data_IF_953458257975
#
_entry.id   IF_953458257975
#
_cell.length_a   1.000
_cell.length_b   1.000
_cell.length_c   1.000
_cell.angle_alpha   90.00
_cell.angle_beta   90.00
_cell.angle_gamma   90.00
#
_symmetry.space_group_name_H-M   'P 1'
#
loop_
_entity.id
_entity.type
_entity.pdbx_description
1 polymer ?
#
# COMPACT_ATOMS: atom_id res chain seq x y z
N UNK A 1 2.28 7.30 13.61
CA UNK A 1 2.56 6.27 14.14
C UNK A 1 3.85 5.56 13.06
N UNK A 2 4.52 5.32 14.17
CA UNK A 2 5.91 4.31 13.45
C UNK A 2 5.67 3.03 13.09
N UNK A 3 6.57 3.15 11.68
CA UNK A 3 6.65 1.33 11.17
C UNK A 3 5.99 0.33 11.76
N UNK A 4 6.91 0.37 13.34
CA UNK A 4 6.67 -0.79 14.11
C UNK A 4 4.96 -0.36 14.92
N UNK A 5 5.03 0.19 15.11
CA UNK A 5 3.60 0.79 15.81
C UNK A 5 2.76 0.37 14.47
N UNK A 6 2.88 0.39 13.63
CA UNK A 6 1.52 -0.11 12.11
C UNK A 6 1.91 -1.15 12.23
N UNK A 7 2.98 -2.32 12.13
CA UNK A 7 2.84 -3.32 12.26
C UNK A 7 1.92 -3.87 13.45
N UNK A 8 2.28 -3.63 14.57
CA UNK A 8 1.51 -3.86 15.99
C UNK A 8 -0.09 -3.47 15.86
N UNK A 9 -0.45 -2.36 15.13
CA UNK A 9 -1.49 -1.89 15.51
C UNK A 9 -2.70 -2.94 13.95
N UNK A 10 -1.67 -3.48 12.96
CA UNK A 10 -2.73 -4.14 12.46
C UNK A 10 -2.59 -5.79 13.51
N UNK A 11 -2.07 -6.57 13.89
CA UNK A 11 -2.12 -7.47 14.54
C UNK A 11 -3.03 -7.94 15.55
N UNK A 12 -3.01 -6.20 16.50
CA UNK A 12 -3.64 -6.28 17.61
C UNK A 12 -5.11 -6.17 17.23
N UNK A 13 -5.50 -5.68 15.61
CA UNK A 13 -6.65 -5.65 15.07
C UNK A 13 -6.69 -6.85 14.08
N UNK A 14 -6.50 -7.86 14.25
CA UNK A 14 -6.69 -8.75 12.77
C UNK A 14 -6.69 -8.68 11.70
N UNK A 15 -5.88 -7.87 11.22
CA UNK A 15 -5.69 -7.15 10.19
C UNK A 15 -5.31 -8.52 9.16
N UNK A 16 -6.11 -8.62 8.18
CA UNK A 16 -5.55 -9.82 7.23
C UNK A 16 -4.85 -9.07 5.84
N UNK A 17 -5.57 -8.07 5.15
CA UNK A 17 -5.13 -7.35 4.41
C UNK A 17 -4.68 -5.73 4.35
N UNK A 18 -3.52 -5.45 3.31
CA UNK A 18 -3.03 -4.08 3.87
C UNK A 18 -3.47 -3.73 2.17
N UNK A 19 -4.35 -2.24 2.26
CA UNK A 19 -4.67 -1.57 0.65
C UNK A 19 -3.71 -0.91 0.82
N UNK A 20 -2.76 -0.47 -0.54
CA UNK A 20 -1.79 0.69 -0.68
C UNK A 20 -2.64 0.90 -2.01
N UNK A 21 -2.85 2.47 -1.60
CA UNK A 21 -3.47 3.06 -2.46
C UNK A 21 -2.51 4.50 -2.69
N UNK A 22 -3.03 5.21 -3.85
CA UNK A 22 -2.20 6.52 -4.87
C UNK A 22 -3.28 6.76 -5.51
N UNK A 23 -2.87 8.12 -5.98
CA UNK A 23 -3.23 8.38 -7.20
C UNK A 23 -2.56 8.76 -8.43
N UNK A 24 -3.33 8.31 -9.68
CA UNK A 24 -2.87 8.88 -11.19
C UNK A 24 -2.56 9.92 -11.70
N UNK A 25 -2.49 10.59 -12.63
CA UNK A 25 -2.11 11.61 -12.99
C UNK A 25 -3.23 12.57 -13.04
N UNK A 26 -4.44 11.94 -14.03
CA UNK A 26 -5.47 12.63 -13.61
C UNK A 26 -6.25 12.47 -12.20
N UNK A 27 -6.10 12.11 -11.28
CA UNK A 27 -6.68 11.98 -10.22
C UNK A 27 -7.60 10.85 -9.72
N UNK A 28 -7.45 9.70 -10.38
CA UNK A 28 -7.93 8.57 -10.37
C UNK A 28 -7.43 7.60 -8.98
N UNK A 29 -8.02 7.49 -7.93
CA UNK A 29 -7.45 6.60 -7.22
C UNK A 29 -7.31 4.69 -7.50
N UNK A 30 -6.33 4.60 -7.49
CA UNK A 30 -5.26 3.21 -8.02
C UNK A 30 -5.00 2.42 -6.28
N UNK A 31 -4.93 1.29 -6.49
CA UNK A 31 -4.58 0.63 -5.37
C UNK A 31 -4.36 -0.92 -5.95
N UNK A 32 -3.39 -1.28 -4.26
CA UNK A 32 -3.06 -2.67 -4.49
C UNK A 32 -3.03 -3.47 -2.92
N UNK A 33 -3.70 -4.46 -3.21
CA UNK A 33 -3.69 -5.11 -1.71
C UNK A 33 -2.44 -6.45 -1.44
N UNK A 34 -1.98 -6.29 -0.34
CA UNK A 34 -1.31 -7.51 -0.26
C UNK A 34 -1.38 -7.92 1.13
N UNK A 35 -1.05 -9.00 1.65
CA UNK A 35 -1.37 -9.95 2.81
C UNK A 35 -0.68 -8.98 3.62
N UNK A 36 -1.41 -9.51 4.83
CA UNK A 36 -0.41 -8.77 6.45
C UNK A 36 1.32 -9.29 6.63
N UNK A 37 1.31 -10.71 5.84
CA UNK A 37 2.78 -10.98 6.26
C UNK A 37 3.56 -10.27 5.22
N UNK A 38 3.38 -9.52 4.23
CA UNK A 38 3.94 -8.24 3.98
C UNK A 38 4.73 -7.54 4.53
N UNK A 39 3.48 -6.92 5.46
CA UNK A 39 3.52 -5.75 6.02
C UNK A 39 5.11 -6.21 7.02
N UNK A 40 5.97 -5.60 6.53
CA UNK A 40 7.20 -5.80 7.55
C UNK A 40 7.91 -4.07 7.86
N UNK A 41 8.61 -3.63 8.83
CA UNK A 41 9.32 -2.38 8.88
C UNK A 41 10.10 -2.15 7.75
N UNK A 42 10.58 -3.21 7.67
CA UNK A 42 12.36 -2.85 6.39
C UNK A 42 10.75 -2.67 4.37
N UNK A 43 9.50 -3.64 4.40
CA UNK A 43 8.84 -2.81 3.04
C UNK A 43 8.43 -1.23 3.93
N UNK A 44 8.19 -1.56 5.05
CA UNK A 44 7.76 0.07 5.05
C UNK A 44 8.37 1.08 4.85
N UNK A 45 9.82 1.03 4.88
CA UNK A 45 10.78 1.96 4.16
C UNK A 45 11.16 1.79 2.71
N UNK A 46 11.32 0.52 2.31
CA UNK A 46 11.73 0.05 1.06
C UNK A 46 10.77 0.21 -0.43
N UNK A 47 9.92 0.32 0.56
CA UNK A 47 8.71 -0.16 -0.69
C UNK A 47 8.11 -1.14 -1.34
N UNK A 48 7.04 -0.96 -1.99
CA UNK A 48 6.30 -2.17 -2.79
C UNK A 48 6.30 -1.80 -4.46
N UNK A 49 7.28 -2.86 -5.43
CA UNK A 49 6.71 -2.94 -6.49
C UNK A 49 5.87 -2.71 -7.31
N UNK A 50 6.22 -2.29 -8.28
CA UNK A 50 4.85 -1.98 -9.04
C UNK A 50 4.98 -1.74 -10.52
N UNK A 51 3.82 -1.72 -11.65
CA UNK A 51 3.87 -1.93 -13.04
C UNK A 51 3.65 -0.09 -13.22
N UNK A 52 4.24 0.82 -13.32
CA UNK A 52 4.06 2.12 -13.73
C UNK A 52 3.46 2.26 -15.15
N UNK A 53 3.83 1.44 -16.01
CA UNK A 53 3.39 1.75 -17.24
C UNK A 53 2.31 1.74 -17.83
N UNK A 54 1.34 0.87 -16.71
CA UNK A 54 0.19 0.36 -16.85
C UNK A 54 -0.65 1.62 -15.99
N UNK A 55 -0.05 2.67 -15.60
CA UNK A 55 -0.95 4.03 -14.96
C UNK A 55 -0.62 5.39 -15.83
N UNK A 56 -2.29 5.58 -16.08
CA UNK A 56 -2.14 6.60 -16.98
C UNK A 56 -1.34 8.14 -16.04
N UNK A 57 -0.41 8.33 -17.29
CA UNK A 57 0.93 9.81 -16.91
C UNK A 57 1.77 8.83 -16.29
N UNK A 58 2.10 7.93 -15.52
CA UNK A 58 3.26 7.43 -15.35
C UNK A 58 4.24 7.11 -15.94
N UNK A 59 5.16 5.54 -16.14
CA UNK A 59 5.98 5.66 -16.97
C UNK A 59 5.74 5.01 -18.29
N UNK A 60 6.73 4.59 -19.15
CA UNK A 60 6.84 3.82 -20.50
C UNK A 60 7.18 2.64 -20.34
N UNK A 61 7.41 1.85 -21.34
CA UNK A 61 6.85 0.12 -20.88
C UNK A 61 8.80 0.05 -20.28
N UNK A 62 9.59 1.03 -20.95
CA UNK A 62 11.01 0.60 -20.82
C UNK A 62 11.79 1.05 -19.59
N UNK A 63 10.57 1.50 -18.96
CA UNK A 63 10.76 2.35 -17.58
C UNK A 63 9.80 2.24 -16.65
N UNK A 64 8.85 1.12 -16.83
CA UNK A 64 7.92 0.46 -15.87
C UNK A 64 7.72 0.40 -14.68
N UNK A 65 9.32 -0.14 -13.94
CA UNK A 65 9.22 -0.41 -12.22
C UNK A 65 8.99 0.75 -11.80
N UNK A 66 8.41 0.35 -10.74
CA UNK A 66 7.84 1.94 -9.98
C UNK A 66 7.80 1.33 -8.33
N UNK A 67 8.04 2.52 -7.13
CA UNK A 67 7.96 1.79 -6.10
C UNK A 67 7.01 2.88 -5.42
N UNK A 68 6.31 1.91 -4.69
CA UNK A 68 5.39 2.80 -3.87
C UNK A 68 5.91 2.35 -2.55
N UNK A 69 5.88 3.93 -1.69
CA UNK A 69 6.50 3.57 -0.39
C UNK A 69 5.13 3.99 0.26
N UNK A 70 4.49 3.31 1.50
CA UNK A 70 3.76 3.62 2.07
C UNK A 70 3.73 5.27 2.89
N UNK A 71 2.35 5.92 3.49
CA UNK A 71 2.79 6.67 4.39
C UNK A 71 1.57 6.43 5.73
N UNK A 72 2.71 5.67 6.77
CA UNK A 72 1.75 5.31 7.85
C UNK A 72 0.52 6.39 8.88
N UNK A 73 1.16 7.64 7.84
CA UNK A 73 -0.04 8.92 9.07
C UNK A 73 -1.49 8.88 8.07
N UNK A 74 -1.67 7.90 7.02
CA UNK A 74 -2.82 7.47 6.40
C UNK A 74 -2.96 6.52 6.65
N UNK A 75 -3.02 5.94 7.30
CA UNK A 75 -3.61 4.50 7.57
C UNK A 75 -5.31 4.55 8.17
N UNK A 76 -5.77 3.71 8.04
CA UNK A 76 -7.29 3.90 8.08
C UNK A 76 -7.54 2.32 7.73
N UNK A 77 -8.35 1.59 9.13
CA UNK A 77 -9.56 0.28 8.49
C UNK A 77 -10.38 0.23 7.71
N UNK A 78 -10.71 0.20 6.71
CA UNK A 78 -11.32 0.23 5.51
C UNK A 78 -12.98 -0.49 6.29
N UNK A 79 -13.84 0.20 6.39
CA UNK A 79 -14.92 -0.37 7.04
C UNK A 79 -16.12 -1.16 5.97
N UNK A 80 -15.52 -1.14 4.32
CA UNK A 80 -16.61 -1.85 3.67
C UNK A 80 -16.21 -3.14 2.96
N UNK A 81 -14.70 -3.41 3.36
CA UNK A 81 -14.30 -5.03 3.32
C UNK A 81 -14.37 -6.01 4.23
N UNK A 82 -15.34 -7.39 3.58
CA UNK A 82 -15.63 -8.47 4.50
C UNK A 82 -14.15 -8.55 5.27
N UNK A 83 -13.13 -9.32 4.85
CA UNK A 83 -11.97 -9.43 5.38
C UNK A 83 -10.98 -7.92 6.02
N UNK A 84 -11.05 -7.99 7.29
CA UNK A 84 -10.72 -6.73 7.63
C UNK A 84 -9.09 -6.42 7.28
N UNK A 85 -9.48 -5.15 6.66
CA UNK A 85 -8.41 -4.39 5.73
C UNK A 85 -7.96 -3.12 6.57
N UNK A 86 -6.66 -2.66 6.28
CA UNK A 86 -5.86 -1.38 6.39
C UNK A 86 -5.70 -0.36 5.46
#
# INVERSE_FOLDING_TARGET
MTPAETVEFCRTRGIGIIDLKFTDLPGTLQHLSIPLSELTEKNLSDGYGFDGSSIRGFKSIEESDMLLIPDTATAVVDPFCRIPTL
#
